data_IF_949825351519
#
_entry.id   IF_949825351519
#
_cell.length_a   1.000
_cell.length_b   1.000
_cell.length_c   1.000
_cell.angle_alpha   90.00
_cell.angle_beta   90.00
_cell.angle_gamma   90.00
#
_symmetry.space_group_name_H-M   'P 1'
#
loop_
_entity.id
_entity.type
_entity.pdbx_description
1 polymer ?
#
# COMPACT_ATOMS: atom_id res chain seq x y z
N UNK A 1 -22.14 30.49 31.53
CA UNK A 1 -22.37 28.82 31.29
C UNK A 1 -22.84 28.26 30.10
N UNK A 2 -21.80 27.70 29.66
CA UNK A 2 -22.13 27.38 28.05
C UNK A 2 -23.25 26.05 28.54
N UNK A 3 -24.21 26.08 27.77
CA UNK A 3 -25.45 25.23 27.98
C UNK A 3 -25.08 24.48 26.65
N UNK A 4 -24.74 23.30 26.32
CA UNK A 4 -24.20 22.64 24.87
C UNK A 4 -25.98 21.75 25.31
N UNK A 5 -26.49 22.05 24.19
CA UNK A 5 -27.94 21.70 23.71
C UNK A 5 -27.91 20.04 23.68
N UNK A 6 -28.51 19.59 23.98
CA UNK A 6 -27.93 17.91 23.51
C UNK A 6 -28.34 16.93 22.33
N UNK A 7 -28.95 18.16 21.36
CA UNK A 7 -29.29 17.78 20.12
C UNK A 7 -27.33 17.66 19.27
N UNK A 8 -27.03 18.47 19.98
CA UNK A 8 -25.58 18.88 18.93
C UNK A 8 -24.61 17.80 19.89
N UNK A 9 -24.53 17.73 20.96
CA UNK A 9 -23.73 16.55 21.88
C UNK A 9 -24.41 15.08 20.76
N UNK A 10 -25.07 15.03 20.18
CA UNK A 10 -25.51 13.85 19.30
C UNK A 10 -25.07 13.98 19.06
N UNK A 11 -25.33 15.07 17.54
CA UNK A 11 -24.75 15.25 16.56
C UNK A 11 -23.56 15.38 16.30
N UNK A 12 -22.65 15.69 17.34
CA UNK A 12 -20.95 15.65 17.33
C UNK A 12 -20.75 14.15 17.27
N UNK A 13 -21.04 13.53 18.49
CA UNK A 13 -20.91 12.40 19.16
C UNK A 13 -21.13 11.18 17.35
N UNK A 14 -22.47 11.06 16.80
CA UNK A 14 -22.32 10.65 15.32
C UNK A 14 -21.24 10.92 14.42
N UNK A 15 -21.37 12.39 14.52
CA UNK A 15 -20.21 12.91 13.36
C UNK A 15 -18.64 12.05 13.49
N UNK A 16 -18.30 11.91 14.74
CA UNK A 16 -17.12 11.66 15.37
C UNK A 16 -16.89 10.00 15.14
N UNK A 17 -17.92 9.53 15.05
CA UNK A 17 -17.76 8.03 15.14
C UNK A 17 -18.01 7.79 13.44
N UNK A 18 -18.74 8.49 12.58
CA UNK A 18 -18.33 8.24 11.20
C UNK A 18 -16.66 8.41 10.57
N UNK A 19 -17.00 9.75 10.94
CA UNK A 19 -15.20 10.30 10.36
C UNK A 19 -14.53 9.51 11.08
N UNK A 20 -14.03 8.70 12.73
CA UNK A 20 -13.24 7.54 12.50
C UNK A 20 -13.48 6.10 11.96
N UNK A 21 -14.03 5.85 11.47
CA UNK A 21 -14.54 5.04 10.58
C UNK A 21 -14.14 4.85 8.98
N UNK A 22 -14.18 6.27 8.72
CA UNK A 22 -13.81 6.55 7.48
C UNK A 22 -12.45 6.81 7.87
N UNK A 23 -11.33 7.51 8.20
CA UNK A 23 -10.18 7.68 8.60
C UNK A 23 -9.56 6.31 8.80
N UNK A 24 -10.23 5.33 9.99
CA UNK A 24 -9.47 4.44 9.68
C UNK A 24 -9.59 3.54 8.38
N UNK A 25 -10.97 3.65 7.57
CA UNK A 25 -10.53 2.82 6.44
C UNK A 25 -9.90 3.19 5.00
N UNK A 26 -9.78 4.27 4.92
CA UNK A 26 -8.45 5.50 4.30
C UNK A 26 -7.46 5.22 5.13
N UNK A 27 -6.99 4.91 5.97
CA UNK A 27 -5.80 4.90 6.31
C UNK A 27 -5.35 3.55 5.81
N UNK A 28 -6.06 2.36 6.71
CA UNK A 28 -6.08 0.67 5.56
C UNK A 28 -6.01 0.35 4.61
N UNK A 29 -6.34 1.65 3.56
CA UNK A 29 -6.71 1.32 1.84
C UNK A 29 -5.74 2.05 1.44
N UNK A 30 -5.03 2.98 1.88
CA UNK A 30 -3.63 4.02 1.59
C UNK A 30 -2.41 3.25 2.08
N UNK A 31 -2.51 2.38 3.13
CA UNK A 31 -1.15 1.53 3.54
C UNK A 31 -1.00 0.61 3.05
N UNK A 32 -2.06 0.12 2.29
CA UNK A 32 -2.17 -1.46 1.11
C UNK A 32 -1.99 -0.41 -0.04
N UNK A 33 -1.98 0.08 -0.58
CA UNK A 33 -1.37 1.22 -1.84
C UNK A 33 0.01 1.71 -1.62
N UNK A 34 0.34 1.55 -0.75
CA UNK A 34 1.93 1.57 -0.06
C UNK A 34 2.63 0.42 -0.24
N UNK A 35 2.53 -0.72 0.01
CA UNK A 35 2.55 -2.12 0.25
C UNK A 35 2.40 -2.81 -1.26
N UNK A 36 1.51 -2.52 -1.98
CA UNK A 36 1.61 -2.89 -3.47
C UNK A 36 2.28 -1.98 -4.37
N UNK A 37 2.69 -1.31 -3.91
CA UNK A 37 4.07 0.08 -4.69
C UNK A 37 5.35 -0.94 -4.33
N UNK A 38 5.56 -1.44 -3.25
CA UNK A 38 6.90 -2.70 -3.54
C UNK A 38 7.00 -3.67 -3.78
N UNK A 39 5.06 -4.06 -3.76
CA UNK A 39 4.59 -5.72 -4.92
C UNK A 39 5.59 -5.14 -6.35
N UNK A 40 5.58 -4.27 -6.34
CA UNK A 40 5.71 -4.03 -8.06
C UNK A 40 7.41 -3.79 -8.20
N UNK A 41 8.13 -3.73 -7.06
CA UNK A 41 9.59 -4.09 -7.43
C UNK A 41 10.02 -5.41 -7.69
N UNK A 42 9.08 -6.35 -7.75
CA UNK A 42 9.23 -8.33 -8.15
C UNK A 42 9.36 -7.65 -9.59
N UNK A 43 10.73 -8.57 -10.42
CA UNK A 43 11.07 -8.51 -12.02
C UNK A 43 10.64 -10.14 -12.18
N UNK A 44 9.66 -10.34 -12.99
CA UNK A 44 9.92 -11.93 -13.58
C UNK A 44 10.66 -12.10 -14.84
N UNK A 45 11.37 -13.03 -14.35
CA UNK A 45 12.24 -13.62 -15.19
C UNK A 45 11.30 -14.36 -16.40
N UNK A 46 11.56 -13.77 -18.03
CA UNK A 46 10.64 -14.41 -19.04
C UNK A 46 10.79 -15.72 -19.35
N UNK A 47 12.09 -16.29 -19.09
CA UNK A 47 12.75 -17.28 -19.49
C UNK A 47 12.10 -18.55 -18.12
N UNK A 48 12.27 -18.58 -17.03
CA UNK A 48 12.34 -19.06 -16.10
C UNK A 48 11.07 -18.88 -15.45
N UNK A 49 10.31 -17.93 -15.86
CA UNK A 49 8.96 -17.87 -14.99
C UNK A 49 9.02 -17.72 -13.20
N UNK A 50 10.61 -17.34 -12.89
CA UNK A 50 11.35 -17.07 -11.47
C UNK A 50 10.95 -15.36 -10.94
N UNK A 51 10.23 -15.65 -10.21
CA UNK A 51 9.84 -13.83 -9.66
C UNK A 51 11.18 -13.62 -8.97
N UNK A 52 11.63 -12.73 -8.94
CA UNK A 52 12.64 -12.13 -7.90
C UNK A 52 12.81 -10.41 -7.47
N UNK A 53 13.17 -10.37 -6.65
CA UNK A 53 13.18 -8.39 -6.31
C UNK A 53 14.11 -8.13 -7.06
N UNK A 54 13.48 -6.93 -7.88
CA UNK A 54 14.00 -5.53 -8.34
C UNK A 54 15.10 -4.99 -8.00
N UNK A 55 16.69 -5.85 -8.01
CA UNK A 55 17.13 -4.67 -7.08
C UNK A 55 17.55 -2.91 -7.71
N UNK A 56 17.72 -2.01 -7.38
CA UNK A 56 17.71 -0.71 -7.68
C UNK A 56 18.81 -0.21 -8.09
N UNK A 57 19.79 -1.08 -7.12
CA UNK A 57 21.69 -0.90 -7.12
C UNK A 57 22.68 -2.30 -7.97
N UNK A 58 21.96 -2.87 -8.47
CA UNK A 58 22.68 -3.40 -9.45
C UNK A 58 22.08 -4.13 -10.49
N UNK A 59 22.80 -3.82 -11.97
CA UNK A 59 22.91 -3.72 -12.97
C UNK A 59 22.83 -5.69 -13.18
N UNK A 60 21.49 -6.25 -12.52
CA UNK A 60 21.69 -8.08 -12.64
C UNK A 60 21.01 -7.73 -14.31
N UNK A 61 22.09 -8.04 -15.05
CA UNK A 61 21.72 -8.36 -16.28
C UNK A 61 21.32 -9.79 -16.64
N UNK A 62 21.28 -10.44 -15.68
CA UNK A 62 21.01 -11.97 -15.67
C UNK A 62 20.42 -12.71 -14.85
N UNK A 63 19.16 -13.72 -15.27
CA UNK A 63 18.24 -14.11 -13.82
C UNK A 63 18.95 -15.20 -12.65
N UNK A 64 18.91 -14.92 -11.75
CA UNK A 64 20.13 -15.70 -10.64
C UNK A 64 19.91 -17.16 -10.62
N UNK A 65 18.82 -17.81 -11.33
CA UNK A 65 18.07 -18.93 -11.30
C UNK A 65 18.29 -19.66 -12.61
N UNK A 66 18.20 -18.97 -13.65
CA UNK A 66 18.36 -19.65 -15.15
C UNK A 66 19.86 -19.06 -15.54
N UNK A 67 20.44 -17.73 -15.28
CA UNK A 67 21.77 -16.76 -15.84
C UNK A 67 20.92 -16.35 -17.20
N UNK A 68 20.04 -16.35 -17.68
CA UNK A 68 19.39 -15.78 -19.12
C UNK A 68 19.55 -14.69 -18.62
N UNK A 69 19.89 -13.95 -19.64
CA UNK A 69 19.65 -12.48 -19.74
C UNK A 69 18.59 -11.64 -20.16
N UNK A 70 18.36 -10.87 -18.94
CA UNK A 70 17.36 -10.12 -19.12
C UNK A 70 17.17 -9.00 -19.91
N UNK A 71 16.99 -9.21 -20.94
CA UNK A 71 16.87 -8.37 -22.70
C UNK A 71 16.56 -6.87 -21.73
N UNK A 72 17.68 -6.08 -21.86
CA UNK A 72 17.06 -4.54 -21.66
C UNK A 72 16.16 -3.85 -22.53
#
# INVERSE_FOLDING_TARGET
MIKIDINIAISVFLSLSILLVFTVWLFYNYKRSSILSEINELEQCPYCAHIFPKDKDSELKNCPQCKSYLSS
#
